data_IF_408977399039
#
_entry.id   IF_408977399039
#
_cell.length_a   1.000
_cell.length_b   1.000
_cell.length_c   1.000
_cell.angle_alpha   90.00
_cell.angle_beta   90.00
_cell.angle_gamma   90.00
#
_symmetry.space_group_name_H-M   'P 1'
#
loop_
_entity.id
_entity.type
_entity.pdbx_description
1 polymer ?
#
# COMPACT_ATOMS: atom_id res chain seq x y z
N UNK A 1 -37.77 -3.33 2.26
CA UNK A 1 -37.12 -4.48 1.87
C UNK A 1 -36.15 -4.84 2.65
N UNK A 2 -36.63 -6.02 3.04
CA UNK A 2 -35.21 -6.71 3.68
C UNK A 2 -34.05 -6.68 3.32
N UNK A 3 -33.02 -6.72 4.10
CA UNK A 3 -31.74 -7.41 3.68
C UNK A 3 -31.53 -8.36 2.54
N UNK A 4 -30.71 -8.12 1.72
CA UNK A 4 -30.60 -9.91 0.81
C UNK A 4 -29.51 -11.04 1.88
N UNK A 5 -29.66 -12.10 1.88
CA UNK A 5 -28.61 -13.06 2.64
C UNK A 5 -27.95 -12.58 2.57
N UNK A 6 -26.79 -12.25 1.27
CA UNK A 6 -25.55 -12.13 0.81
C UNK A 6 -24.95 -10.88 1.39
N UNK A 7 -26.32 -9.99 1.54
CA UNK A 7 -25.60 -8.57 2.71
C UNK A 7 -25.71 -8.79 4.09
N UNK A 8 -26.21 -9.40 4.59
CA UNK A 8 -26.60 -9.79 5.88
C UNK A 8 -25.17 -10.90 6.55
N UNK A 9 -24.93 -11.68 5.78
CA UNK A 9 -23.65 -12.66 5.35
C UNK A 9 -22.24 -11.73 5.40
N UNK A 10 -22.40 -10.53 4.72
CA UNK A 10 -21.41 -9.45 4.53
C UNK A 10 -21.12 -8.91 5.95
N UNK A 11 -22.00 -7.99 6.49
CA UNK A 11 -22.15 -7.24 7.55
C UNK A 11 -21.59 -8.52 8.53
N UNK A 12 -21.73 -9.07 8.70
CA UNK A 12 -21.45 -10.28 10.26
C UNK A 12 -20.28 -10.91 10.04
N UNK A 13 -19.61 -11.10 8.67
CA UNK A 13 -18.35 -11.33 8.21
C UNK A 13 -17.30 -10.05 8.55
N UNK A 14 -17.73 -8.81 8.07
CA UNK A 14 -17.24 -7.61 7.58
C UNK A 14 -17.32 -7.21 9.34
N UNK A 15 -18.20 -7.13 10.31
CA UNK A 15 -18.09 -7.05 11.67
C UNK A 15 -17.05 -7.75 12.04
N UNK A 16 -16.39 -8.65 12.16
CA UNK A 16 -15.97 -9.61 12.88
C UNK A 16 -14.43 -9.59 12.09
N UNK A 17 -14.57 -8.93 10.86
CA UNK A 17 -12.97 -9.33 10.32
C UNK A 17 -12.30 -7.82 10.02
N UNK A 18 -13.11 -6.77 10.37
CA UNK A 18 -12.92 -5.11 9.74
C UNK A 18 -11.82 -4.81 10.98
N UNK A 19 -11.20 -5.26 12.33
CA UNK A 19 -10.50 -4.66 13.25
C UNK A 19 -9.19 -5.43 13.09
N UNK A 20 -9.24 -7.52 12.92
CA UNK A 20 -8.11 -7.79 12.14
C UNK A 20 -7.50 -7.37 10.65
N UNK A 21 -8.29 -6.87 10.18
CA UNK A 21 -8.16 -6.40 8.50
C UNK A 21 -7.20 -4.85 8.84
N UNK A 22 -7.54 -4.21 10.00
CA UNK A 22 -7.27 -3.18 10.13
C UNK A 22 -6.21 -2.81 10.61
N UNK A 23 -5.64 -3.62 11.90
CA UNK A 23 -4.60 -3.82 12.66
C UNK A 23 -3.53 -4.35 11.61
N UNK A 24 -4.24 -5.50 10.70
CA UNK A 24 -3.06 -5.86 9.56
C UNK A 24 -2.60 -4.58 8.74
N UNK A 25 -3.56 -3.65 8.25
CA UNK A 25 -2.99 -2.48 7.43
C UNK A 25 -2.46 -1.18 8.07
N UNK A 26 -2.46 -1.21 9.27
CA UNK A 26 -2.09 -0.40 10.44
C UNK A 26 -0.60 -0.64 10.61
N UNK A 27 -0.20 -1.97 11.06
CA UNK A 27 1.62 -2.67 10.75
C UNK A 27 1.83 -2.65 9.30
N UNK A 28 1.02 -2.77 8.26
CA UNK A 28 2.17 -2.71 7.21
C UNK A 28 2.44 -1.00 6.92
N UNK A 29 1.44 -0.19 7.55
CA UNK A 29 1.69 1.00 7.21
C UNK A 29 3.02 1.96 8.20
N UNK A 30 2.90 1.28 9.31
CA UNK A 30 4.01 1.62 9.95
C UNK A 30 5.33 0.56 10.00
N UNK A 31 5.47 -0.58 9.43
CA UNK A 31 6.81 -1.33 8.43
C UNK A 31 7.04 -0.96 7.35
N UNK A 32 6.54 0.11 6.45
CA UNK A 32 6.82 0.45 5.31
C UNK A 32 7.80 1.52 5.26
N UNK A 33 7.13 2.76 5.84
CA UNK A 33 8.39 3.76 6.06
C UNK A 33 10.01 3.09 6.97
N UNK A 34 9.69 1.91 7.68
CA UNK A 34 11.34 1.62 7.83
C UNK A 34 11.83 1.09 6.92
N UNK A 35 10.86 0.00 6.21
CA UNK A 35 11.19 -0.46 4.93
C UNK A 35 11.95 0.78 3.69
N UNK A 36 11.60 1.65 3.73
CA UNK A 36 12.10 3.21 2.81
C UNK A 36 13.00 3.99 3.78
N UNK A 37 13.40 3.88 5.11
CA UNK A 37 14.39 3.80 5.91
C UNK A 37 15.25 3.38 5.81
N UNK A 38 15.11 1.82 5.37
CA UNK A 38 16.19 1.38 5.13
C UNK A 38 16.96 0.95 3.31
N UNK A 39 15.79 1.36 2.36
CA UNK A 39 16.24 1.46 1.21
C UNK A 39 16.99 2.90 1.05
N UNK A 40 16.94 3.82 1.76
CA UNK A 40 17.76 5.42 1.71
C UNK A 40 19.39 5.22 1.89
N UNK A 41 20.05 4.50 3.10
CA UNK A 41 21.46 4.35 2.97
C UNK A 41 22.28 3.65 1.46
N UNK A 42 21.13 2.04 1.09
CA UNK A 42 21.40 1.77 0.19
C UNK A 42 21.71 2.73 -0.96
N UNK A 43 20.43 3.89 -1.74
CA UNK A 43 20.21 5.30 -2.68
C UNK A 43 21.48 6.14 -2.03
N UNK A 44 21.81 6.85 -0.93
CA UNK A 44 22.72 7.27 -0.57
C UNK A 44 23.65 7.20 -0.99
N UNK A 45 24.21 5.28 -0.65
CA UNK A 45 25.98 5.09 -1.29
C UNK A 45 26.05 5.01 -2.56
N UNK A 46 24.55 4.64 -3.26
CA UNK A 46 24.46 4.37 -4.89
C UNK A 46 24.86 5.59 -5.50
N UNK A 47 24.38 6.93 -5.02
CA UNK A 47 24.45 8.57 -5.35
C UNK A 47 25.73 9.00 -5.19
N UNK A 48 26.37 8.61 -3.48
CA UNK A 48 27.19 9.25 -3.53
C UNK A 48 28.97 8.66 -4.53
N UNK A 49 28.69 7.45 -5.10
CA UNK A 49 29.35 6.79 -5.57
C UNK A 49 29.42 7.41 -7.00
N UNK A 50 28.41 7.77 -6.93
CA UNK A 50 27.97 8.47 -8.80
C UNK A 50 28.94 9.71 -8.54
N UNK A 51 28.60 10.61 -7.30
CA UNK A 51 29.12 11.96 -7.00
C UNK A 51 30.61 12.08 -6.71
N UNK A 52 31.30 10.98 -6.24
CA UNK A 52 33.07 10.83 -6.26
C UNK A 52 33.42 10.35 -7.64
N UNK A 53 32.97 9.13 -7.98
CA UNK A 53 33.39 8.56 -9.11
C UNK A 53 33.11 9.31 -10.79
N UNK A 54 32.95 10.83 -10.56
CA UNK A 54 33.34 11.78 -11.76
C UNK A 54 34.65 11.37 -12.59
N UNK A 55 35.30 10.49 -11.89
CA UNK A 55 36.63 10.30 -12.79
C UNK A 55 36.71 8.84 -13.87
N UNK A 56 35.42 8.22 -13.87
CA UNK A 56 35.21 7.03 -14.34
C UNK A 56 34.20 7.33 -15.81
N UNK A 57 34.15 8.73 -16.23
CA UNK A 57 33.86 9.26 -17.63
C UNK A 57 34.02 9.44 -19.10
N UNK A 58 35.00 7.67 -19.12
CA UNK A 58 35.52 7.69 -20.32
C UNK A 58 34.55 6.71 -21.24
N UNK A 59 33.16 6.14 -20.50
CA UNK A 59 32.15 5.72 -21.40
C UNK A 59 30.47 5.84 -21.82
N UNK A 60 30.48 7.41 -21.21
CA UNK A 60 29.17 7.81 -20.87
C UNK A 60 28.17 8.00 -21.66
N UNK A 61 28.25 7.49 -22.81
CA UNK A 61 26.90 7.01 -23.53
C UNK A 61 25.97 5.91 -23.40
N UNK A 62 26.18 4.86 -22.71
CA UNK A 62 25.51 3.68 -22.73
C UNK A 62 25.21 3.27 -21.37
N UNK A 63 25.43 3.55 -19.76
CA UNK A 63 24.78 3.76 -18.94
C UNK A 63 23.56 3.65 -18.01
N UNK A 64 22.95 3.59 -18.38
CA UNK A 64 21.80 3.41 -18.15
C UNK A 64 21.33 2.09 -16.83
N UNK A 65 22.54 1.93 -15.84
CA UNK A 65 22.21 1.02 -14.80
C UNK A 65 20.89 0.07 -14.53
N UNK A 66 20.78 -1.15 -15.52
CA UNK A 66 19.49 -1.61 -15.00
C UNK A 66 18.58 -2.10 -14.04
N UNK A 67 20.02 -2.48 -12.85
CA UNK A 67 19.41 -2.08 -11.39
C UNK A 67 18.96 -0.82 -10.60
N UNK A 68 18.77 0.45 -11.41
CA UNK A 68 18.07 1.20 -10.95
C UNK A 68 16.64 0.62 -11.16
N UNK A 69 16.12 0.46 -12.41
CA UNK A 69 15.02 -0.31 -12.88
C UNK A 69 14.09 -1.05 -12.31
N UNK A 70 15.10 -1.79 -11.63
CA UNK A 70 14.45 -3.31 -10.93
C UNK A 70 14.08 -2.55 -9.27
N UNK A 71 14.68 -1.78 -9.12
CA UNK A 71 14.79 -1.18 -7.43
C UNK A 71 13.54 0.00 -7.55
N UNK A 72 13.36 0.64 -8.73
CA UNK A 72 12.18 1.75 -8.89
C UNK A 72 10.53 0.77 -9.16
N UNK A 73 11.24 -0.54 -10.15
CA UNK A 73 9.78 -1.49 -10.35
C UNK A 73 9.38 -2.19 -8.86
N UNK A 74 10.50 -2.67 -7.92
CA UNK A 74 10.46 -3.49 -6.95
C UNK A 74 9.68 -2.04 -5.71
N UNK A 75 10.13 -0.79 -5.74
CA UNK A 75 9.39 0.37 -4.82
C UNK A 75 8.43 0.34 -5.31
N UNK A 76 7.91 0.37 -6.48
CA UNK A 76 6.41 0.90 -7.24
C UNK A 76 5.43 0.18 -6.57
N UNK A 77 6.01 -1.37 -7.27
CA UNK A 77 5.12 -2.34 -6.65
C UNK A 77 4.39 -3.06 -5.15
N UNK A 78 5.90 -2.55 -4.24
CA UNK A 78 5.35 -2.79 -2.76
C UNK A 78 4.44 -1.31 -2.29
N UNK A 79 4.82 -0.11 -3.11
CA UNK A 79 3.62 1.05 -2.80
C UNK A 79 2.37 0.55 -3.33
N UNK A 80 2.31 0.20 -4.26
CA UNK A 80 0.65 0.04 -5.06
C UNK A 80 0.06 -1.14 -4.07
N UNK A 81 0.93 -2.49 -4.07
CA UNK A 81 0.44 -3.43 -3.19
C UNK A 81 -0.09 -3.19 -1.98
N UNK A 82 0.40 -2.16 -1.17
CA UNK A 82 -0.14 -1.90 -0.07
C UNK A 82 -1.04 -0.70 -0.24
N UNK A 83 -0.85 0.22 -0.88
CA UNK A 83 -2.06 1.20 -1.55
C UNK A 83 -3.16 0.78 -2.02
N UNK A 84 -3.48 -0.50 -2.85
CA UNK A 84 -4.37 -1.46 -2.92
C UNK A 84 -4.93 -1.76 -2.06
N UNK A 85 -4.30 -2.52 -0.91
CA UNK A 85 -4.83 -3.03 0.07
C UNK A 85 -5.64 -2.41 1.18
N UNK A 86 -5.01 -0.69 1.17
CA UNK A 86 -5.88 0.27 2.10
C UNK A 86 -7.03 0.37 1.34
N UNK A 87 -7.47 0.52 -0.22
CA UNK A 87 -8.46 1.35 -0.73
C UNK A 87 -9.42 0.38 -0.67
N UNK A 88 -9.19 -1.32 -0.91
CA UNK A 88 -9.94 -2.38 -0.59
C UNK A 88 -10.67 -1.95 0.86
N UNK A 89 -10.17 -1.96 2.21
CA UNK A 89 -10.20 -1.55 3.14
C UNK A 89 -11.43 -1.20 3.26
N UNK A 90 -11.18 0.36 3.01
CA UNK A 90 -11.73 1.96 2.73
C UNK A 90 -13.15 1.09 1.98
N UNK A 91 -13.16 0.88 0.97
CA UNK A 91 -14.27 0.29 -0.15
C UNK A 91 -15.27 -0.56 0.83
N UNK A 92 -14.51 -1.27 1.55
CA UNK A 92 -15.64 -2.23 2.15
C UNK A 92 -16.02 -1.71 3.76
N UNK A 93 -15.57 -0.70 4.18
CA UNK A 93 -16.04 -0.10 5.27
C UNK A 93 -17.05 1.00 4.97
N UNK A 94 -16.46 1.32 3.87
CA UNK A 94 -17.53 2.40 3.04
C UNK A 94 -19.25 1.86 2.69
N UNK A 95 -18.95 0.58 2.36
CA UNK A 95 -20.23 -0.23 2.02
C UNK A 95 -20.75 -0.67 3.37
N UNK A 96 -19.94 -1.37 4.14
CA UNK A 96 -20.91 -1.68 5.14
C UNK A 96 -21.48 -0.54 6.23
N UNK A 97 -20.76 0.64 6.19
CA UNK A 97 -21.74 2.10 6.71
C UNK A 97 -22.76 2.96 5.92
N UNK A 98 -22.66 2.20 4.34
CA UNK A 98 -23.98 2.12 3.98
C UNK A 98 -25.16 1.43 3.90
N UNK A 99 -24.75 0.27 4.28
CA UNK A 99 -25.82 -0.93 4.96
C UNK A 99 -26.38 -0.67 6.10
N UNK A 100 -25.70 -0.50 7.20
CA UNK A 100 -26.09 0.52 8.59
C UNK A 100 -26.60 1.96 8.33
N UNK A 101 -26.49 2.45 7.31
CA UNK A 101 -27.50 3.94 7.05
C UNK A 101 -28.56 3.30 6.66
N UNK A 102 -28.96 2.91 5.61
CA UNK A 102 -29.92 2.14 5.26
C UNK A 102 -31.15 1.41 6.56
N UNK A 103 -30.33 0.41 7.37
CA UNK A 103 -31.65 0.55 8.08
C UNK A 103 -31.78 1.02 9.00
N UNK A 104 -31.08 2.37 9.61
CA UNK A 104 -31.41 3.29 10.52
C UNK A 104 -32.10 4.22 9.95
N UNK A 105 -32.57 4.91 8.97
CA UNK A 105 -33.47 5.88 8.22
C UNK A 105 -34.46 4.95 8.27
N UNK A 106 -34.64 4.02 7.91
CA UNK A 106 -36.03 2.84 8.09
C UNK A 106 -36.60 2.82 9.05
N UNK A 107 -36.13 3.09 10.31
CA UNK A 107 -36.26 3.04 11.74
C UNK A 107 -36.59 4.09 12.54
N UNK A 108 -36.45 5.44 11.87
CA UNK A 108 -37.07 6.42 12.08
C UNK A 108 -38.35 6.86 11.28
#
# INVERSE_FOLDING_TARGET
MSYTDEEIKFMAYWEQNRLKQKRLLTQLTYGLPIGLIFAVPIFVNFLLGRFWYKRADAVGLSQFNPSVLVLAVVLISVFVAIFTRRFKWEKYEQEYQRLLAKSKDRLS
#
